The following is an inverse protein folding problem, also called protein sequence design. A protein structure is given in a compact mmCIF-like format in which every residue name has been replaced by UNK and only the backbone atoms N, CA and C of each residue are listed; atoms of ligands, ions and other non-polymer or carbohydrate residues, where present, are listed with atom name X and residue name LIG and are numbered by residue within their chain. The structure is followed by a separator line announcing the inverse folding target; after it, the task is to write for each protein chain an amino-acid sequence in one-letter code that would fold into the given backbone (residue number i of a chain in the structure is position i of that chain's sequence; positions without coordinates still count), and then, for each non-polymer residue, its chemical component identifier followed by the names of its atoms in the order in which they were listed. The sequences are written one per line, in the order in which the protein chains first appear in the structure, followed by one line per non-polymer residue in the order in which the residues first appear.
data_IF_333339178375
#
_entry.id   IF_333339178375
#
_cell.length_a   1.000
_cell.length_b   1.000
_cell.length_c   1.000
_cell.angle_alpha   90.00
_cell.angle_beta   90.00
_cell.angle_gamma   90.00
#
_symmetry.space_group_name_H-M   'P 1'
#
loop_
_entity.id
_entity.type
_entity.pdbx_description
1 polymer ?
#
# COMPACT_ATOMS: atom_id res chain seq x y z
N UNK A 1 4.70 24.47 7.14
CA UNK A 1 4.11 23.54 8.13
C UNK A 1 4.12 24.40 9.50
N UNK A 2 5.55 24.82 9.93
CA UNK A 2 5.05 25.68 11.54
C UNK A 2 4.29 26.79 11.26
N UNK A 3 4.00 27.48 10.36
CA UNK A 3 2.96 28.67 10.26
C UNK A 3 2.13 28.61 10.34
N UNK A 4 1.59 27.06 10.11
CA UNK A 4 0.23 26.80 10.04
C UNK A 4 -0.24 26.08 11.74
N UNK A 5 0.41 25.49 11.94
CA UNK A 5 0.29 24.53 13.58
C UNK A 5 0.70 26.32 14.48
N UNK A 6 1.03 27.13 14.18
CA UNK A 6 0.88 28.16 15.27
C UNK A 6 -0.72 29.46 14.91
N UNK A 7 -0.73 28.91 13.60
CA UNK A 7 -1.91 29.57 13.18
C UNK A 7 -3.10 29.14 13.73
N UNK A 8 -3.46 27.55 13.49
CA UNK A 8 -4.51 27.02 14.25
C UNK A 8 -4.26 26.36 15.55
N UNK A 9 -3.19 26.69 15.89
CA UNK A 9 -2.91 26.47 17.49
C UNK A 9 -3.82 24.85 17.89
N UNK A 10 -3.51 23.36 17.01
CA UNK A 10 -4.28 22.55 17.44
C UNK A 10 -3.52 21.39 18.93
N UNK A 11 -4.13 21.11 19.36
CA UNK A 11 -3.68 20.23 20.53
C UNK A 11 -2.83 19.04 20.25
N UNK A 12 -2.98 18.70 19.21
CA UNK A 12 -2.09 17.14 18.50
C UNK A 12 -1.82 17.89 16.90
N UNK A 13 -0.83 17.37 16.81
CA UNK A 13 -0.29 17.61 15.48
C UNK A 13 0.11 15.90 15.18
N UNK A 14 -0.41 15.60 14.28
CA UNK A 14 -0.42 14.14 13.88
C UNK A 14 -0.22 13.59 12.36
N UNK A 15 0.85 13.16 12.93
CA UNK A 15 2.19 13.32 10.97
C UNK A 15 2.22 12.49 10.23
N UNK A 16 1.89 11.77 9.11
CA UNK A 16 1.85 10.49 8.57
C UNK A 16 3.08 10.55 7.35
N UNK A 17 3.67 9.46 7.13
CA UNK A 17 4.58 8.79 6.62
C UNK A 17 6.27 9.46 6.57
N UNK A 18 7.15 9.28 5.89
CA UNK A 18 8.58 9.53 6.69
C UNK A 18 8.70 10.89 6.32
N UNK A 19 8.51 11.32 5.42
CA UNK A 19 9.37 13.08 4.97
C UNK A 19 7.89 13.81 5.80
N UNK A 20 6.97 13.66 5.65
CA UNK A 20 6.07 14.85 6.09
C UNK A 20 6.54 14.73 7.74
N UNK A 21 6.41 13.47 8.50
CA UNK A 21 6.32 13.26 9.46
C UNK A 21 7.53 13.69 9.91
N UNK A 22 8.91 13.73 9.66
CA UNK A 22 10.35 14.40 9.83
C UNK A 22 10.22 15.95 9.84
N UNK A 23 9.61 16.22 8.68
CA UNK A 23 9.22 17.57 8.47
C UNK A 23 8.07 18.64 10.08
N UNK A 24 7.01 17.67 10.18
CA UNK A 24 6.34 18.14 10.98
C UNK A 24 6.74 17.83 12.26
N UNK A 25 8.17 17.01 12.64
CA UNK A 25 8.59 17.04 14.21
C UNK A 25 9.42 18.34 14.24
N UNK A 26 10.17 18.52 13.29
CA UNK A 26 10.68 19.76 13.50
C UNK A 26 10.23 20.76 13.18
N UNK A 27 8.98 21.27 12.68
CA UNK A 27 8.10 22.25 12.79
C UNK A 27 7.82 22.39 13.85
N UNK A 28 7.33 21.27 14.60
CA UNK A 28 6.53 20.92 16.19
C UNK A 28 7.77 21.96 17.26
N UNK A 29 9.06 22.06 16.98
CA UNK A 29 9.76 21.90 18.78
C UNK A 29 9.75 23.37 18.80
N UNK A 30 9.73 23.31 20.18
CA UNK A 30 9.63 24.57 20.93
C UNK A 30 7.93 25.04 21.07
N UNK A 31 6.81 24.23 20.58
CA UNK A 31 5.55 24.18 20.45
C UNK A 31 4.80 23.58 21.74
N UNK A 32 3.86 24.06 22.36
CA UNK A 32 3.08 23.40 23.47
C UNK A 32 1.97 22.18 23.13
N UNK A 33 1.68 22.04 21.34
CA UNK A 33 1.05 21.30 20.89
C UNK A 33 1.81 19.53 21.24
N UNK A 34 0.99 18.59 21.22
CA UNK A 34 1.23 17.09 20.97
C UNK A 34 1.71 16.98 19.82
N UNK A 35 2.60 16.61 19.59
CA UNK A 35 3.45 15.80 18.52
C UNK A 35 3.05 14.27 18.38
N UNK A 36 2.36 13.35 17.58
CA UNK A 36 2.26 12.17 16.98
C UNK A 36 2.75 11.67 16.11
N UNK A 37 3.48 10.92 15.06
CA UNK A 37 3.78 10.50 13.86
C UNK A 37 3.46 8.69 13.72
N UNK A 38 3.20 8.73 12.52
CA UNK A 38 3.08 7.42 11.67
C UNK A 38 3.89 7.07 10.60
N UNK A 39 4.89 6.23 10.54
CA UNK A 39 5.22 6.01 9.40
C UNK A 39 4.64 5.43 8.44
N UNK A 40 3.84 4.54 8.93
CA UNK A 40 3.10 4.09 7.28
C UNK A 40 4.42 3.04 7.07
N UNK A 41 5.40 1.85 7.67
CA UNK A 41 6.19 1.43 6.98
C UNK A 41 7.57 2.56 7.07
N UNK A 42 8.64 1.92 7.81
CA UNK A 42 10.07 2.50 7.64
C UNK A 42 10.43 2.78 6.55
N UNK A 43 10.75 3.55 6.29
CA UNK A 43 11.65 3.96 5.30
C UNK A 43 12.98 3.30 4.74
N UNK A 44 13.78 3.10 5.97
CA UNK A 44 14.27 2.07 6.06
C UNK A 44 14.75 0.90 6.02
N UNK A 45 13.34 0.35 5.88
CA UNK A 45 13.17 -0.96 5.65
C UNK A 45 13.14 -0.65 3.96
N UNK A 46 12.69 -0.24 3.63
CA UNK A 46 12.52 0.14 1.72
C UNK A 46 13.94 -0.59 1.24
N UNK A 47 13.75 -1.06 -0.57
CA UNK A 47 15.05 -2.01 -0.50
C UNK A 47 15.73 -0.53 -1.80
N UNK A 48 16.89 -0.28 -0.72
CA UNK A 48 17.68 0.81 -1.44
C UNK A 48 19.16 0.28 -0.70
N UNK A 49 20.28 0.98 -1.51
CA UNK A 49 21.62 0.82 -0.95
C UNK A 49 21.64 0.92 0.66
N UNK A 50 22.80 0.57 1.29
CA UNK A 50 22.96 0.93 2.69
C UNK A 50 23.05 1.73 2.86
N UNK A 51 23.74 2.68 2.44
CA UNK A 51 24.06 4.75 2.45
C UNK A 51 22.68 4.68 2.96
N UNK A 52 21.65 4.70 2.08
CA UNK A 52 20.21 5.23 2.17
C UNK A 52 19.48 5.10 3.30
N UNK A 53 19.63 3.27 3.73
CA UNK A 53 19.15 3.12 4.47
C UNK A 53 19.60 3.56 6.40
N UNK A 54 21.04 3.60 6.06
CA UNK A 54 22.12 4.66 7.04
C UNK A 54 21.50 6.11 7.46
N UNK A 55 20.94 6.41 6.48
CA UNK A 55 20.15 8.16 6.56
C UNK A 55 19.40 8.22 6.94
N UNK A 56 18.32 7.26 6.16
CA UNK A 56 16.80 7.14 6.69
C UNK A 56 16.40 6.88 8.57
N UNK A 57 17.57 6.14 8.87
CA UNK A 57 18.15 5.28 10.38
C UNK A 57 18.19 6.80 11.10
N UNK A 58 19.57 7.28 10.24
CA UNK A 58 19.46 8.53 11.06
C UNK A 58 18.74 9.82 11.29
N UNK A 59 17.97 10.12 10.21
CA UNK A 59 17.03 11.05 10.33
C UNK A 59 15.56 10.73 11.57
N UNK A 60 15.15 9.52 11.24
CA UNK A 60 14.45 9.15 12.09
C UNK A 60 14.21 8.85 13.73
N UNK A 61 15.94 8.64 14.11
CA UNK A 61 16.60 8.75 15.48
C UNK A 61 16.45 10.24 15.45
N UNK A 62 17.05 11.34 15.48
CA UNK A 62 16.81 12.61 15.32
C UNK A 62 15.73 12.90 15.62
N UNK A 63 14.73 12.60 14.50
CA UNK A 63 13.41 13.24 14.27
C UNK A 63 12.74 12.39 15.71
N UNK A 64 12.43 11.57 16.33
CA UNK A 64 11.66 10.78 17.22
C UNK A 64 12.24 11.66 18.20
N UNK A 65 13.36 12.28 18.52
CA UNK A 65 13.19 13.28 19.82
C UNK A 65 12.21 14.12 19.79
N UNK A 66 11.86 14.99 18.57
CA UNK A 66 10.95 15.74 18.78
C UNK A 66 9.38 15.46 18.66
N UNK A 67 9.14 14.05 19.05
CA UNK A 67 7.57 13.80 19.30
C UNK A 67 7.15 13.21 20.13
N UNK A 68 5.91 13.54 20.98
CA UNK A 68 5.06 12.20 22.10
C UNK A 68 5.53 10.56 21.57
N UNK A 69 4.69 10.27 20.95
CA UNK A 69 3.89 9.07 20.46
C UNK A 69 4.30 8.64 18.58
N UNK A 70 5.12 7.33 18.60
CA UNK A 70 5.04 7.01 17.66
C UNK A 70 3.98 5.68 17.19
N UNK A 71 3.20 5.67 16.34
CA UNK A 71 2.15 4.60 16.29
C UNK A 71 2.85 3.72 14.86
N UNK A 72 2.85 2.26 15.59
CA UNK A 72 3.60 1.74 14.73
C UNK A 72 2.16 0.66 14.29
N UNK A 73 1.76 0.84 13.09
CA UNK A 73 0.72 -0.39 12.29
C UNK A 73 1.11 -2.16 12.31
N UNK A 74 1.96 -2.22 13.17
CA UNK A 74 2.02 -3.62 13.28
C UNK A 74 3.43 -3.72 14.62
N UNK A 75 3.32 -5.18 14.74
CA UNK A 75 4.47 -6.00 15.73
C UNK A 75 5.63 -5.61 15.31
N UNK A 76 5.78 -6.22 14.02
CA UNK A 76 6.77 -6.27 12.40
C UNK A 76 7.58 -4.50 12.31
N UNK A 77 6.53 -3.68 12.26
CA UNK A 77 6.93 -2.34 12.11
C UNK A 77 7.68 -1.93 14.10
N UNK A 78 7.09 -2.23 14.72
CA UNK A 78 7.78 -1.58 16.75
C UNK A 78 8.92 -2.47 16.73
N UNK A 79 8.92 -3.71 16.31
CA UNK A 79 10.35 -4.98 16.59
C UNK A 79 11.27 -3.86 15.39
N UNK A 80 10.85 -3.67 14.32
CA UNK A 80 12.01 -2.96 13.20
C UNK A 80 12.69 -1.56 13.84
N UNK A 81 11.86 -0.75 14.66
CA UNK A 81 12.36 0.27 15.04
C UNK A 81 13.37 -0.05 16.47
N UNK A 82 12.81 -1.06 17.17
CA UNK A 82 13.30 -1.43 18.26
C UNK A 82 15.03 -1.77 17.98
N UNK A 83 15.19 -2.76 17.12
CA UNK A 83 16.41 -2.86 16.05
C UNK A 83 17.51 -2.31 15.83
N UNK A 84 16.48 -1.14 15.40
CA UNK A 84 17.42 -0.11 14.78
C UNK A 84 17.76 1.24 15.41
N UNK A 85 17.09 1.14 17.26
CA UNK A 85 17.33 1.68 18.18
C UNK A 85 16.96 3.02 17.98
N UNK A 86 15.36 3.44 17.14
CA UNK A 86 14.86 4.31 16.43
C UNK A 86 14.51 5.58 17.74
N UNK A 87 14.10 4.90 18.91
CA UNK A 87 13.53 5.76 19.77
C UNK A 87 13.50 4.49 21.03
N UNK A 88 12.97 5.01 22.68
CA UNK A 88 12.89 3.92 23.62
C UNK A 88 11.49 3.52 23.27
N UNK A 89 11.09 2.46 23.96
CA UNK A 89 9.83 1.23 23.73
C UNK A 89 8.67 1.90 24.23
N UNK A 90 8.68 2.98 25.34
CA UNK A 90 7.68 3.16 25.59
C UNK A 90 7.25 4.85 25.02
N UNK A 91 8.33 5.22 23.87
CA UNK A 91 7.41 6.33 22.81
C UNK A 91 6.74 5.18 21.65
N UNK A 92 7.03 4.14 21.19
CA UNK A 92 6.26 3.42 20.02
C UNK A 92 4.45 2.50 20.80
N UNK A 93 3.76 2.70 20.35
CA UNK A 93 2.40 2.12 20.59
C UNK A 93 1.94 2.06 19.43
N UNK A 94 1.69 0.13 19.26
CA UNK A 94 1.06 -0.82 18.26
C UNK A 94 -0.40 -0.08 18.11
N UNK A 95 -1.07 0.32 17.00
CA UNK A 95 -2.01 0.48 16.58
C UNK A 95 -2.39 -0.11 15.11
N UNK A 96 -3.03 -1.61 15.10
CA UNK A 96 -3.40 -2.26 13.85
C UNK A 96 -3.86 -1.44 13.04
N UNK A 97 -4.00 -1.03 11.27
CA UNK A 97 -5.13 -0.66 10.65
C UNK A 97 -6.24 -1.59 10.51
N UNK A 98 -7.03 -0.99 10.40
CA UNK A 98 -8.63 -1.75 10.17
C UNK A 98 -8.89 -1.35 8.89
N UNK A 99 -10.24 -2.43 8.35
CA UNK A 99 -11.18 -1.59 7.11
C UNK A 99 -12.34 -1.51 7.51
N UNK A 100 -13.14 -0.92 6.82
CA UNK A 100 -14.39 -0.08 6.88
C UNK A 100 -15.23 -1.33 6.63
N UNK A 101 -15.88 -2.61 7.32
CA UNK A 101 -16.53 -3.66 6.66
C UNK A 101 -17.84 -3.09 6.26
N UNK A 102 -18.71 -2.11 7.37
CA UNK A 102 -19.93 -1.38 6.95
C UNK A 102 -20.22 -1.10 5.33
N UNK A 103 -18.43 -0.36 5.35
CA UNK A 103 -18.68 0.70 4.15
C UNK A 103 -18.49 -0.14 2.84
N UNK A 104 -18.18 -1.29 3.20
CA UNK A 104 -17.72 -2.68 2.34
C UNK A 104 -19.11 -2.82 1.87
N UNK A 105 -19.92 -3.29 3.13
CA UNK A 105 -21.17 -4.19 2.41
C UNK A 105 -22.30 -3.27 2.20
N UNK A 106 -21.99 -2.00 2.87
CA UNK A 106 -23.12 -1.38 1.98
C UNK A 106 -23.09 -0.20 0.61
N UNK A 107 -21.43 -0.58 0.31
CA UNK A 107 -21.39 0.56 -0.91
C UNK A 107 -21.04 -0.33 -2.62
N UNK A 108 -20.78 -1.89 -1.91
CA UNK A 108 -19.64 -2.18 -3.40
C UNK A 108 -20.62 -2.92 -4.51
N UNK A 109 -21.39 -3.97 -4.16
CA UNK A 109 -21.82 -5.01 -4.41
C UNK A 109 -22.47 -4.74 -6.06
N UNK A 110 -21.99 -5.42 -6.94
CA UNK A 110 -22.52 -5.55 -8.54
C UNK A 110 -21.86 -4.54 -9.15
N UNK A 111 -21.35 -3.30 -8.51
CA UNK A 111 -21.00 -1.93 -9.40
C UNK A 111 -20.30 -2.23 -10.66
N UNK A 112 -19.37 -3.09 -10.62
CA UNK A 112 -19.03 -3.20 -12.27
C UNK A 112 -19.27 -4.67 -12.22
N UNK A 113 -19.22 -4.81 -13.94
CA UNK A 113 -19.54 -6.46 -14.29
C UNK A 113 -18.27 -6.75 -15.38
N UNK A 114 -18.13 -8.33 -15.40
CA UNK A 114 -17.16 -8.77 -16.41
C UNK A 114 -17.37 -7.89 -17.79
N UNK A 115 -18.93 -8.32 -18.10
CA UNK A 115 -19.12 -7.81 -19.89
C UNK A 115 -18.63 -6.15 -19.75
N UNK A 116 -18.24 -5.05 -19.30
CA UNK A 116 -18.42 -3.73 -19.06
C UNK A 116 -16.01 -3.73 -19.36
N UNK A 117 -15.66 -5.20 -19.12
CA UNK A 117 -14.23 -5.01 -19.40
C UNK A 117 -14.07 -6.32 -20.25
N UNK A 118 -15.13 -6.65 -20.90
CA UNK A 118 -14.78 -7.78 -22.20
C UNK A 118 -14.47 -8.91 -21.69
N UNK A 119 -14.40 -8.98 -20.06
CA UNK A 119 -14.29 -10.62 -19.25
C UNK A 119 -15.40 -11.38 -19.75
N UNK A 120 -15.28 -12.90 -20.44
CA UNK A 120 -16.35 -14.31 -20.53
C UNK A 120 -16.73 -14.54 -19.07
N UNK A 121 -18.42 -14.70 -18.49
CA UNK A 121 -18.64 -14.74 -17.95
C UNK A 121 -17.93 -16.50 -16.67
N UNK A 122 -17.84 -17.43 -17.62
CA UNK A 122 -17.36 -17.97 -17.33
C UNK A 122 -15.55 -17.94 -17.22
N UNK A 123 -15.10 -17.03 -17.61
CA UNK A 123 -13.26 -16.73 -17.33
C UNK A 123 -13.08 -16.75 -15.99
N UNK A 124 -11.91 -17.47 -15.72
CA UNK A 124 -10.91 -17.61 -14.66
C UNK A 124 -10.28 -16.45 -13.74
N UNK A 125 -10.42 -15.40 -13.20
CA UNK A 125 -10.27 -14.14 -13.31
C UNK A 125 -8.79 -13.93 -11.88
N UNK A 126 -7.69 -13.30 -12.22
CA UNK A 126 -6.75 -13.47 -11.23
C UNK A 126 -6.64 -11.95 -11.34
N UNK A 127 -6.70 -11.66 -10.02
CA UNK A 127 -6.20 -10.23 -9.79
C UNK A 127 -5.11 -9.41 -9.14
N UNK A 128 -5.02 -8.21 -8.83
CA UNK A 128 -4.37 -7.59 -7.69
C UNK A 128 -5.03 -5.92 -7.88
N UNK A 129 -4.63 -5.07 -6.70
CA UNK A 129 -5.11 -3.31 -6.38
C UNK A 129 -3.97 -3.24 -5.97
N UNK A 130 -3.23 -2.26 -7.07
CA UNK A 130 -2.32 -1.50 -6.39
C UNK A 130 -1.20 -0.72 -7.32
N UNK A 131 -0.59 0.69 -7.37
CA UNK A 131 -0.11 0.70 -7.40
C UNK A 131 0.97 0.11 -8.68
N UNK A 132 1.35 0.50 -9.51
CA UNK A 132 2.02 -0.07 -10.80
C UNK A 132 3.64 0.69 -10.61
N UNK A 133 4.44 0.29 -9.47
CA UNK A 133 5.47 0.47 -8.75
C UNK A 133 6.59 -1.14 -8.66
N UNK A 134 7.81 -0.66 -8.30
CA UNK A 134 8.63 -1.66 -7.75
C UNK A 134 8.26 -2.32 -6.09
N UNK A 135 7.67 -1.30 -5.55
CA UNK A 135 6.93 -2.18 -4.36
C UNK A 135 5.93 -2.94 -4.61
N UNK A 136 4.76 -3.00 -5.37
CA UNK A 136 4.04 -4.06 -5.64
C UNK A 136 4.48 -4.97 -6.58
N UNK A 137 5.22 -4.53 -7.25
CA UNK A 137 5.76 -5.74 -7.81
C UNK A 137 4.64 -6.14 -9.00
N UNK A 138 4.26 -5.77 -9.90
CA UNK A 138 3.04 -5.75 -11.12
C UNK A 138 4.01 -6.64 -12.14
N UNK A 139 5.36 -6.42 -12.47
CA UNK A 139 6.50 -7.27 -13.23
C UNK A 139 6.25 -8.93 -12.62
N UNK A 140 5.96 -9.45 -11.43
CA UNK A 140 5.73 -10.24 -10.90
C UNK A 140 4.86 -11.18 -11.37
N UNK A 141 3.51 -9.88 -11.31
CA UNK A 141 2.18 -10.27 -11.73
C UNK A 141 2.37 -10.40 -13.00
N UNK A 142 2.92 -9.67 -13.62
CA UNK A 142 2.54 -10.18 -15.42
C UNK A 142 3.11 -11.61 -15.91
N UNK A 143 4.36 -11.87 -14.98
CA UNK A 143 5.35 -12.99 -15.60
C UNK A 143 4.39 -14.07 -15.08
N UNK A 144 3.66 -14.20 -13.49
CA UNK A 144 2.41 -15.50 -13.25
C UNK A 144 1.67 -15.41 -14.31
N UNK A 145 0.88 -14.41 -14.33
CA UNK A 145 0.05 -14.34 -15.57
C UNK A 145 0.33 -15.17 -16.68
N UNK A 146 1.54 -14.62 -17.89
CA UNK A 146 1.76 -15.87 -18.71
C UNK A 146 1.95 -17.35 -18.38
N UNK A 147 2.36 -17.37 -17.04
CA UNK A 147 2.05 -19.24 -16.44
C UNK A 147 1.11 -19.39 -16.81
N UNK A 148 0.26 -18.55 -15.72
CA UNK A 148 -1.59 -19.08 -15.51
C UNK A 148 -2.22 -19.20 -17.14
N UNK A 149 -1.72 -18.35 -17.66
CA UNK A 149 -2.34 -18.61 -18.87
C UNK A 149 -2.02 -19.72 -20.22
N UNK A 150 -1.12 -20.10 -20.05
CA UNK A 150 -0.27 -21.64 -20.27
C UNK A 150 -1.48 -22.42 -20.24
N UNK A 151 -1.48 -22.81 -19.14
CA UNK A 151 -2.18 -23.91 -18.38
C UNK A 151 -4.44 -23.67 -17.90
N UNK A 152 -4.27 -22.41 -18.30
CA UNK A 152 -5.94 -21.40 -18.13
C UNK A 152 -5.99 -20.72 -19.13
N UNK A 153 -6.68 -21.48 -20.62
CA UNK A 153 -6.18 -20.80 -21.61
C UNK A 153 -7.22 -19.50 -21.23
N UNK A 154 -8.63 -19.66 -20.56
CA UNK A 154 -9.45 -18.70 -20.73
C UNK A 154 -9.56 -18.13 -19.47
N UNK A 155 -8.57 -17.81 -18.14
CA UNK A 155 -7.86 -17.12 -17.52
C UNK A 155 -7.61 -15.60 -18.18
N UNK A 156 -8.12 -14.85 -16.93
CA UNK A 156 -8.24 -13.04 -17.45
C UNK A 156 -7.63 -12.65 -16.13
N UNK A 157 -6.76 -11.53 -16.37
CA UNK A 157 -5.71 -10.96 -15.55
C UNK A 157 -6.24 -9.20 -15.09
N UNK A 158 -6.56 -9.15 -13.78
CA UNK A 158 -7.37 -7.47 -13.58
C UNK A 158 -5.99 -6.71 -13.01
N UNK A 159 -5.66 -5.41 -13.26
CA UNK A 159 -4.83 -5.00 -12.43
C UNK A 159 -5.57 -3.45 -12.53
N UNK A 160 -6.09 -3.23 -10.82
CA UNK A 160 -6.61 -2.48 -10.25
C UNK A 160 -5.80 -1.26 -9.98
N UNK A 161 -5.13 -0.16 -10.98
CA UNK A 161 -4.24 0.68 -10.52
C UNK A 161 -3.51 1.65 -11.50
N UNK A 162 -2.73 2.70 -10.94
CA UNK A 162 -1.95 2.78 -12.07
C UNK A 162 -0.17 3.32 -11.80
N UNK A 163 0.06 3.46 -12.26
CA UNK A 163 1.93 3.64 -12.01
C UNK A 163 2.84 3.30 -13.25
N UNK A 164 4.32 4.01 -12.54
CA UNK A 164 5.09 4.14 -13.69
C UNK A 164 5.56 2.40 -14.76
N UNK A 165 4.96 1.71 -14.24
CA UNK A 165 5.21 0.66 -14.82
C UNK A 165 4.02 0.02 -15.35
N UNK A 166 3.31 0.68 -16.08
CA UNK A 166 2.16 0.34 -16.98
C UNK A 166 2.55 -0.04 -18.58
N UNK A 167 3.21 0.59 -19.08
CA UNK A 167 3.77 0.68 -20.20
C UNK A 167 4.49 -1.06 -20.58
N UNK A 168 5.16 -0.89 -19.77
CA UNK A 168 6.28 -2.33 -19.26
C UNK A 168 5.38 -3.45 -19.31
N UNK A 169 4.29 -3.13 -18.54
CA UNK A 169 3.19 -4.67 -18.45
C UNK A 169 2.42 -4.87 -19.00
N UNK A 170 1.74 -3.85 -20.20
CA UNK A 170 0.98 -3.58 -21.11
C UNK A 170 1.87 -4.35 -22.56
N UNK A 171 3.11 -4.00 -22.86
CA UNK A 171 4.22 -4.54 -23.44
C UNK A 171 4.48 -5.88 -23.23
N UNK A 172 4.64 -6.22 -22.19
CA UNK A 172 5.37 -7.93 -21.59
C UNK A 172 3.83 -9.01 -22.23
N UNK A 173 2.59 -8.12 -21.71
CA UNK A 173 1.36 -9.05 -22.49
C UNK A 173 1.46 -8.72 -24.08
N UNK A 174 1.40 -8.27 -24.63
CA UNK A 174 1.94 -7.95 -26.06
C UNK A 174 2.70 -9.07 -26.34
N UNK A 175 3.91 -8.49 -26.53
CA UNK A 175 5.10 -9.71 -26.58
C UNK A 175 4.68 -10.97 -26.38
N UNK A 176 4.12 -11.57 -26.00
CA UNK A 176 3.50 -12.71 -25.11
C UNK A 176 2.39 -12.62 -25.77
N UNK A 177 1.43 -12.34 -26.42
CA UNK A 177 0.43 -12.69 -27.10
C UNK A 177 -0.93 -12.66 -26.08
N UNK A 178 -0.76 -12.36 -24.96
CA UNK A 178 -2.84 -12.60 -24.18
C UNK A 178 -3.01 -10.80 -23.56
N UNK A 179 -2.42 -9.85 -24.24
CA UNK A 179 -3.38 -8.40 -24.20
C UNK A 179 -4.52 -8.68 -24.35
N UNK A 180 -5.45 -9.29 -25.00
CA UNK A 180 -6.78 -9.81 -24.90
C UNK A 180 -7.32 -9.60 -23.79
N UNK A 181 -6.16 -10.49 -22.76
CA UNK A 181 -6.64 -11.14 -21.37
C UNK A 181 -6.21 -9.96 -19.91
N UNK A 182 -5.50 -9.04 -20.32
CA UNK A 182 -5.11 -8.12 -19.31
C UNK A 182 -5.85 -6.66 -19.33
N UNK A 183 -6.64 -6.79 -18.28
CA UNK A 183 -7.51 -5.23 -17.69
C UNK A 183 -6.49 -4.64 -16.56
N UNK A 184 -6.14 -3.36 -17.29
CA UNK A 184 -5.45 -2.32 -16.34
C UNK A 184 -6.33 -0.87 -16.38
N UNK A 185 -7.30 -1.24 -15.12
CA UNK A 185 -8.12 0.04 -14.90
C UNK A 185 -8.33 1.18 -15.01
N UNK A 186 -6.37 1.33 -14.47
CA UNK A 186 -5.98 2.93 -13.90
C UNK A 186 -6.41 2.96 -12.79
N UNK A 187 -6.85 4.74 -12.04
CA UNK A 187 -7.23 4.64 -10.79
C UNK A 187 -8.45 5.03 -11.11
N UNK A 188 -8.93 4.18 -9.63
CA UNK A 188 -10.55 3.90 -9.70
C UNK A 188 -10.75 4.89 -8.31
N UNK A 189 -12.45 5.21 -8.11
CA UNK A 189 -13.06 5.78 -6.79
C UNK A 189 -13.05 4.50 -5.91
N UNK A 190 -13.61 3.29 -6.30
CA UNK A 190 -14.18 1.88 -5.87
C UNK A 190 -13.16 0.72 -6.25
N UNK A 191 -11.90 0.97 -6.05
CA UNK A 191 -11.34 -0.66 -6.59
C UNK A 191 -12.10 -1.83 -5.71
N UNK A 192 -13.07 -1.75 -4.59
CA UNK A 192 -13.66 -3.22 -4.33
C UNK A 192 -14.44 -3.61 -5.14
N UNK A 193 -15.48 -2.72 -6.47
CA UNK A 193 -16.29 -3.19 -7.27
C UNK A 193 -15.44 -3.83 -8.56
N UNK A 194 -14.51 -3.74 -8.34
CA UNK A 194 -13.12 -4.57 -9.38
C UNK A 194 -12.82 -5.83 -8.66
N UNK A 195 -12.65 -6.03 -7.30
CA UNK A 195 -11.90 -7.02 -6.50
C UNK A 195 -13.48 -8.28 -6.78
N UNK A 196 -14.37 -7.87 -6.85
CA UNK A 196 -15.63 -8.51 -6.26
C UNK A 196 -15.60 -9.66 -8.11
N UNK A 197 -14.90 -9.21 -8.90
CA UNK A 197 -14.65 -10.36 -10.27
C UNK A 197 -13.34 -10.88 -9.85
N UNK A 198 -12.65 -10.81 -9.10
CA UNK A 198 -11.70 -11.89 -8.92
C UNK A 198 -11.96 -13.45 -8.14
N UNK A 199 -11.16 -14.37 -8.90
CA UNK A 199 -11.61 -15.50 -8.33
C UNK A 199 -10.11 -15.72 -7.50
N UNK A 200 -9.02 -15.48 -7.92
CA UNK A 200 -7.99 -15.03 -6.66
C UNK A 200 -7.53 -13.72 -7.06
N UNK A 201 -7.34 -13.07 -5.67
CA UNK A 201 -6.75 -12.06 -5.77
C UNK A 201 -5.00 -12.15 -5.16
N UNK A 202 -4.00 -11.43 -6.09
CA UNK A 202 -2.42 -11.31 -5.28
C UNK A 202 -2.11 -9.87 -4.39
N UNK A 203 -1.75 -10.42 -3.49
CA UNK A 203 -0.58 -9.50 -3.02
C UNK A 203 1.14 -9.70 -2.95
N UNK A 204 1.48 -9.39 -4.41
CA UNK A 204 2.74 -9.78 -4.54
C UNK A 204 3.77 -8.67 -4.14
N UNK A 205 3.81 -7.83 -3.46
CA UNK A 205 4.45 -6.55 -2.73
C UNK A 205 5.80 -7.02 -2.50
N UNK A 206 7.19 -6.74 -2.34
CA UNK A 206 8.48 -6.38 -2.22
C UNK A 206 8.74 -6.15 -1.00
N UNK A 207 8.06 -5.11 -0.33
CA UNK A 207 7.64 -5.01 1.44
C UNK A 207 6.35 -4.17 1.45
N UNK A 208 6.08 -3.71 2.77
CA UNK A 208 4.54 -3.63 2.97
C UNK A 208 4.73 -2.65 4.59
N UNK A 209 4.10 -2.40 5.04
CA UNK A 209 3.67 -2.03 6.45
C UNK A 209 2.56 -2.69 7.08
N UNK A 210 1.66 -3.16 6.41
CA UNK A 210 0.80 -3.90 6.61
C UNK A 210 0.29 -4.53 5.57
N UNK A 211 0.04 -3.78 4.29
CA UNK A 211 -0.69 -4.38 3.23
C UNK A 211 -2.34 -4.39 3.34
N UNK A 212 -2.81 -3.25 3.47
CA UNK A 212 -4.52 -3.01 3.68
C UNK A 212 -5.30 -3.70 2.54
N UNK A 213 -4.63 -4.08 1.63
CA UNK A 213 -5.55 -4.94 0.02
C UNK A 213 -6.20 -6.23 0.60
N UNK A 214 -4.40 -6.77 1.30
CA UNK A 214 -5.14 -8.19 1.86
C UNK A 214 -6.18 -8.57 2.63
N UNK A 215 -6.76 -7.65 3.80
CA UNK A 215 -7.59 -7.68 4.65
C UNK A 215 -9.12 -7.01 3.24
N UNK A 216 -8.85 -6.67 2.36
CA UNK A 216 -9.97 -5.81 1.85
C UNK A 216 -10.34 -6.99 0.80
N UNK A 217 -8.98 -8.04 0.43
CA UNK A 217 -9.60 -8.89 -0.55
C UNK A 217 -9.95 -10.64 0.08
N UNK A 218 -9.88 -10.70 1.69
CA UNK A 218 -10.33 -11.28 2.76
C UNK A 218 -11.66 -11.21 3.17
N UNK A 219 -12.30 -9.77 3.04
CA UNK A 219 -13.43 -9.38 3.02
C UNK A 219 -14.18 -8.79 1.91
N UNK A 220 -13.63 -9.04 0.60
CA UNK A 220 -14.50 -9.95 -0.36
C UNK A 220 -14.81 -11.21 -0.47
N UNK A 221 -14.14 -11.63 0.36
CA UNK A 221 -14.60 -13.61 0.07
C UNK A 221 -13.10 -14.11 -0.57
N UNK A 222 -12.27 -13.28 -1.42
CA UNK A 222 -11.32 -14.09 -2.44
C UNK A 222 -10.42 -14.93 -1.69
N UNK A 223 -9.76 -16.00 -2.67
CA UNK A 223 -8.82 -16.47 -2.26
C UNK A 223 -7.45 -15.79 -2.72
N UNK A 224 -6.32 -15.79 -2.06
CA UNK A 224 -5.58 -15.35 -1.44
C UNK A 224 -4.65 -15.95 -2.13
#
# INVERSE_FOLDING_TARGET
VRTLIKKYNPDIVYAHSSKAGAIARVANIGLKNHCVYNPHGWAFNMRCSAKKKAMYTAIEKIAALFCDKIICISDAEKQSALDKKICKEDKLQVIFNGVDIEAYENGVHGAVKRRELNIPEDAFVVGMVGRMSPQKAPDVFIKMAKLVKEKVPNAHFIIVGNGNQENEIRKYAEDNGFSDSLHITGWVDNPMSYVELFDVACLLSRWEGFGLALPEYMMAGKQI
#
